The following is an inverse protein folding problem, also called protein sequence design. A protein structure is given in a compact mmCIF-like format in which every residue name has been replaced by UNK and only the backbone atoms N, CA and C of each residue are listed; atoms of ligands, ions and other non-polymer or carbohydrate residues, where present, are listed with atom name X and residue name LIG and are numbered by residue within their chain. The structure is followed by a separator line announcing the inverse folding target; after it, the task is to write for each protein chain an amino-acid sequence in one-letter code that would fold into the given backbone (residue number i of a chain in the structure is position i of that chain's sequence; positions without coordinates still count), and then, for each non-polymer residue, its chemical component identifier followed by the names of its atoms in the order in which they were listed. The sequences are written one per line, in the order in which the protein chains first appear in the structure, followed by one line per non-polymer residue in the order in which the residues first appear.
data_IF_901492231167
#
_entry.id   IF_901492231167
#
_cell.length_a   1.000
_cell.length_b   1.000
_cell.length_c   1.000
_cell.angle_alpha   90.00
_cell.angle_beta   90.00
_cell.angle_gamma   90.00
#
_symmetry.space_group_name_H-M   'P 1'
#
loop_
_entity.id
_entity.type
_entity.pdbx_description
1 polymer ?
#
# COMPACT_ATOMS: atom_id res chain seq x y z
N UNK A 1 -9.47 -3.99 17.17
CA UNK A 1 -8.49 -3.58 16.46
C UNK A 1 -7.10 -4.37 17.00
N UNK A 2 -6.10 -4.55 15.70
CA UNK A 2 -5.10 -4.94 15.69
C UNK A 2 -4.07 -3.85 16.35
N UNK A 3 -3.42 -3.93 17.22
CA UNK A 3 -2.22 -3.40 17.93
C UNK A 3 -0.87 -3.26 17.01
N UNK A 4 -0.41 -1.83 17.12
CA UNK A 4 0.46 -1.56 15.98
C UNK A 4 1.58 -2.02 16.35
N UNK A 5 2.27 -2.69 17.24
CA UNK A 5 3.62 -3.36 17.81
C UNK A 5 3.21 -5.03 16.87
N UNK A 6 2.15 -5.31 16.31
CA UNK A 6 1.87 -7.01 16.02
C UNK A 6 1.78 -6.69 14.68
N UNK A 7 1.73 -5.42 13.75
CA UNK A 7 1.53 -5.51 12.68
C UNK A 7 3.25 -6.00 11.94
N UNK A 8 3.11 -6.91 10.89
CA UNK A 8 4.63 -6.82 10.07
C UNK A 8 4.15 -7.01 8.83
N UNK A 9 5.73 -6.43 8.17
CA UNK A 9 5.98 -6.91 6.74
C UNK A 9 4.75 -5.52 6.01
N UNK A 10 4.95 -5.89 4.50
CA UNK A 10 4.27 -5.19 3.49
C UNK A 10 3.47 -6.24 2.61
N UNK A 11 2.02 -4.77 2.35
CA UNK A 11 0.97 -5.94 1.45
C UNK A 11 0.33 -5.03 0.16
N UNK A 12 0.29 -5.46 -0.51
CA UNK A 12 0.01 -5.25 -1.69
C UNK A 12 -1.39 -6.31 -2.22
N UNK A 13 -2.06 -5.46 -2.51
CA UNK A 13 -3.72 -5.48 -3.45
C UNK A 13 -3.54 -5.25 -4.95
N UNK A 14 -4.13 -5.95 -5.32
CA UNK A 14 -4.40 -5.49 -6.89
C UNK A 14 -4.46 -6.69 -8.01
N UNK A 15 -5.14 -6.26 -8.90
CA UNK A 15 -4.81 -6.70 -10.68
C UNK A 15 -3.16 -7.25 -10.48
N UNK A 16 -2.61 -8.36 -11.15
CA UNK A 16 -1.42 -8.40 -11.28
C UNK A 16 -1.00 -8.16 -12.97
N UNK A 17 -1.19 -7.17 -12.93
CA UNK A 17 -0.98 -6.38 -14.45
C UNK A 17 0.06 -5.59 -14.46
N UNK A 18 0.98 -5.27 -15.87
CA UNK A 18 2.19 -3.94 -15.91
C UNK A 18 1.75 -2.98 -14.93
N UNK A 19 0.80 -1.81 -15.32
CA UNK A 19 0.57 -0.92 -14.75
C UNK A 19 0.64 -1.04 -12.81
N UNK A 20 0.46 -1.72 -12.95
CA UNK A 20 0.37 -1.76 -11.11
C UNK A 20 1.71 -1.99 -10.20
N UNK A 21 3.14 -1.78 -10.92
CA UNK A 21 4.73 -1.71 -10.13
C UNK A 21 4.84 -3.19 -9.83
N UNK A 22 4.25 -4.18 -10.15
CA UNK A 22 3.97 -5.41 -9.88
C UNK A 22 6.33 -5.99 -10.06
N UNK A 23 6.91 -6.20 -10.96
CA UNK A 23 7.64 -6.04 -11.56
C UNK A 23 8.88 -5.08 -10.46
N UNK A 24 8.40 -4.11 -10.23
CA UNK A 24 9.31 -2.88 -9.66
C UNK A 24 8.87 -3.30 -8.02
N UNK A 25 8.05 -4.02 -7.47
CA UNK A 25 7.66 -4.28 -6.53
C UNK A 25 8.68 -5.81 -5.85
N UNK A 26 8.80 -6.45 -6.77
CA UNK A 26 9.36 -7.46 -6.48
C UNK A 26 11.31 -7.76 -6.53
N UNK A 27 11.39 -6.89 -7.52
CA UNK A 27 12.88 -6.16 -7.54
C UNK A 27 13.53 -5.79 -6.11
N UNK A 28 12.37 -4.22 -5.87
CA UNK A 28 12.81 -3.22 -4.57
C UNK A 28 12.60 -4.86 -3.35
N UNK A 29 11.94 -5.70 -3.29
CA UNK A 29 11.75 -6.21 -2.25
C UNK A 29 12.84 -7.19 -2.08
N UNK A 30 13.75 -7.86 -3.46
CA UNK A 30 14.51 -8.47 -3.53
C UNK A 30 15.67 -7.96 -3.23
N UNK A 31 15.85 -6.32 -3.66
CA UNK A 31 17.39 -5.84 -3.07
C UNK A 31 17.15 -5.72 -1.27
N UNK A 32 16.17 -5.41 -0.68
CA UNK A 32 15.92 -5.24 0.62
C UNK A 32 16.66 -5.57 1.39
N UNK A 33 16.58 -7.14 1.18
CA UNK A 33 17.16 -8.23 2.05
C UNK A 33 16.88 -7.99 3.43
N UNK A 34 15.43 -7.77 3.54
CA UNK A 34 15.16 -7.96 5.00
C UNK A 34 14.84 -9.21 5.86
N UNK A 35 14.53 -8.66 7.05
CA UNK A 35 14.06 -10.24 7.55
C UNK A 35 13.05 -10.85 7.05
N UNK A 36 12.63 -12.13 6.05
CA UNK A 36 11.42 -12.42 5.63
C UNK A 36 10.24 -12.59 6.96
N UNK A 37 10.77 -13.00 7.66
CA UNK A 37 9.63 -13.53 9.15
C UNK A 37 9.32 -11.57 10.14
N UNK A 38 9.88 -11.05 10.12
CA UNK A 38 9.32 -9.82 10.84
C UNK A 38 8.98 -8.91 9.31
N UNK A 39 9.56 -8.84 8.07
CA UNK A 39 9.06 -8.24 6.96
C UNK A 39 8.67 -9.13 6.02
N UNK A 40 7.58 -9.75 5.73
CA UNK A 40 6.83 -10.32 4.25
C UNK A 40 6.67 -9.41 3.67
N UNK A 41 6.42 -10.16 2.44
CA UNK A 41 5.63 -9.21 1.51
C UNK A 41 4.70 -10.21 0.88
N UNK A 42 3.16 -9.71 1.27
CA UNK A 42 2.11 -9.99 1.35
C UNK A 42 1.83 -9.73 -0.13
N UNK A 43 1.17 -10.31 -1.47
CA UNK A 43 0.54 -9.79 -2.20
C UNK A 43 -0.50 -10.56 -2.85
N UNK A 44 -1.80 -9.86 -2.39
CA UNK A 44 -3.10 -10.57 -2.73
C UNK A 44 -3.43 -10.18 -4.31
N UNK A 45 -4.64 -11.07 -4.97
CA UNK A 45 -4.98 -10.90 -6.36
C UNK A 45 -3.81 -11.78 -7.10
N UNK A 46 -4.66 -11.38 -8.28
CA UNK A 46 -3.77 -12.05 -9.31
C UNK A 46 -3.98 -11.62 -10.57
N UNK A 47 -3.36 -12.22 -11.75
CA UNK A 47 -3.52 -11.66 -13.25
C UNK A 47 -2.54 -12.16 -14.34
N UNK A 48 -2.85 -11.57 -14.74
CA UNK A 48 -1.93 -12.01 -16.14
C UNK A 48 -0.03 -12.36 -15.70
N UNK A 49 0.37 -11.58 -14.96
CA UNK A 49 1.57 -11.52 -14.76
C UNK A 49 1.81 -12.60 -13.50
N UNK A 50 0.96 -13.66 -13.11
CA UNK A 50 1.53 -14.41 -12.29
C UNK A 50 2.65 -15.42 -12.39
N UNK A 51 2.61 -16.30 -13.73
CA UNK A 51 3.83 -17.03 -13.87
C UNK A 51 4.79 -16.14 -13.90
N UNK A 52 5.06 -15.27 -14.46
CA UNK A 52 6.26 -14.29 -14.94
C UNK A 52 6.62 -14.04 -12.96
N UNK A 53 5.62 -13.62 -11.81
CA UNK A 53 5.93 -13.50 -10.45
C UNK A 53 6.43 -14.90 -9.79
N UNK A 54 6.06 -16.02 -10.32
CA UNK A 54 6.09 -17.14 -9.36
C UNK A 54 7.99 -17.42 -9.96
N UNK A 55 8.10 -17.14 -11.40
CA UNK A 55 9.44 -17.44 -12.04
C UNK A 55 10.06 -16.80 -11.55
N UNK A 56 10.04 -15.42 -11.33
CA UNK A 56 11.03 -14.26 -10.91
C UNK A 56 11.43 -14.55 -9.28
N UNK A 57 10.59 -14.92 -8.43
CA UNK A 57 10.61 -15.18 -6.99
C UNK A 57 11.33 -16.53 -6.76
N UNK A 58 11.39 -17.76 -7.78
CA UNK A 58 12.46 -18.80 -7.85
C UNK A 58 13.24 -18.23 -8.18
N UNK A 59 13.75 -17.96 -9.35
CA UNK A 59 14.99 -17.66 -9.71
C UNK A 59 16.25 -16.58 -9.34
N UNK A 60 15.11 -15.44 -8.48
CA UNK A 60 15.76 -14.93 -7.75
C UNK A 60 15.95 -15.24 -6.07
N UNK A 61 15.71 -16.35 -5.87
CA UNK A 61 15.37 -16.97 -4.67
C UNK A 61 14.83 -16.26 -3.44
N UNK A 62 13.90 -15.57 -3.76
CA UNK A 62 13.10 -14.04 -2.82
C UNK A 62 12.67 -14.85 -1.74
N UNK A 63 12.84 -14.46 -1.01
CA UNK A 63 12.44 -15.55 0.26
C UNK A 63 11.00 -14.22 1.00
N UNK A 64 10.30 -15.03 1.75
CA UNK A 64 9.20 -13.98 2.28
C UNK A 64 8.11 -13.25 1.60
N UNK A 65 8.22 -13.55 0.17
CA UNK A 65 6.61 -13.26 -0.65
C UNK A 65 5.44 -14.05 0.01
N UNK A 66 4.41 -14.22 -0.26
CA UNK A 66 3.27 -15.07 0.48
C UNK A 66 2.14 -14.33 -0.68
N UNK A 67 1.82 -15.47 -1.42
CA UNK A 67 0.50 -15.25 -2.52
C UNK A 67 -0.63 -15.91 -2.19
N UNK A 68 -1.39 -15.61 -1.65
CA UNK A 68 -2.77 -16.02 -0.82
C UNK A 68 -3.65 -16.37 -2.86
N UNK A 69 -3.96 -15.58 -3.70
CA UNK A 69 -3.97 -15.07 -4.50
C UNK A 69 -5.18 -14.12 -4.05
N UNK A 70 -6.41 -14.71 -5.24
CA UNK A 70 -8.15 -14.46 -4.46
C UNK A 70 -8.22 -14.85 -3.19
N UNK A 71 -9.12 -13.71 -2.47
CA UNK A 71 -9.36 -13.92 -1.04
C UNK A 71 -10.44 -13.09 -0.96
N UNK A 72 -11.40 -14.17 0.43
CA UNK A 72 -12.73 -13.25 0.45
C UNK A 72 -12.42 -12.02 0.88
N UNK A 73 -13.57 -10.91 0.95
CA UNK A 73 -13.33 -9.79 1.85
C UNK A 73 -13.38 -10.04 3.17
N UNK A 74 -13.50 -10.84 3.77
CA UNK A 74 -12.95 -10.89 5.26
C UNK A 74 -11.72 -11.21 5.61
N UNK A 75 -11.50 -12.06 4.76
CA UNK A 75 -9.50 -12.24 4.79
C UNK A 75 -8.81 -11.00 4.38
N UNK A 76 -9.49 -10.18 3.31
CA UNK A 76 -8.13 -8.83 2.80
C UNK A 76 -8.51 -8.00 3.77
N UNK A 77 -9.30 -7.61 4.64
CA UNK A 77 -9.73 -6.86 5.51
C UNK A 77 -8.65 -7.57 6.81
N UNK A 78 -8.42 -8.83 6.84
CA UNK A 78 -7.30 -8.92 7.88
C UNK A 78 -5.90 -8.79 7.90
N UNK A 79 -5.98 -9.01 6.27
CA UNK A 79 -4.45 -9.31 5.78
C UNK A 79 -4.41 -7.52 6.05
N UNK A 80 -5.08 -6.57 5.58
CA UNK A 80 -4.35 -4.94 6.00
C UNK A 80 -4.44 -4.61 7.09
N UNK A 81 -5.49 -5.18 8.26
CA UNK A 81 -5.14 -5.27 9.76
C UNK A 81 -3.44 -5.52 10.37
N UNK A 82 -3.28 -6.74 9.36
CA UNK A 82 -2.38 -7.45 9.56
C UNK A 82 -0.72 -6.71 9.11
N UNK A 83 -1.17 -5.99 8.08
CA UNK A 83 0.27 -5.83 7.49
C UNK A 83 0.43 -4.32 8.15
N UNK A 84 2.15 -3.95 8.42
CA UNK A 84 2.42 -2.90 9.01
C UNK A 84 2.40 -1.75 7.57
N UNK A 85 2.94 -1.95 6.56
CA UNK A 85 2.86 -1.07 6.04
C UNK A 85 2.10 -1.42 4.22
N UNK A 86 1.21 -0.40 3.69
CA UNK A 86 0.63 -0.84 2.00
C UNK A 86 1.54 0.15 1.46
N UNK A 87 1.48 -1.13 0.23
CA UNK A 87 2.94 -0.72 -0.81
C UNK A 87 2.05 -0.54 -2.31
N UNK A 88 1.76 0.62 -2.74
CA UNK A 88 1.02 0.95 -4.14
C UNK A 88 2.30 1.66 -5.05
N UNK A 89 2.66 0.88 -5.73
CA UNK A 89 3.87 1.45 -6.71
C UNK A 89 3.32 0.98 -8.17
N UNK A 90 2.45 1.97 -8.75
CA UNK A 90 1.95 1.88 -9.86
C UNK A 90 3.18 2.56 -10.92
N UNK A 91 3.73 2.03 -12.16
CA UNK A 91 4.68 3.40 -12.58
C UNK A 91 4.21 3.64 -13.75
N UNK A 92 2.91 3.68 -14.02
CA UNK A 92 1.73 4.31 -14.98
C UNK A 92 1.13 5.13 -14.00
N UNK A 93 0.31 6.41 -14.66
CA UNK A 93 -0.91 6.96 -14.19
C UNK A 93 -1.59 5.90 -13.64
N UNK A 94 -2.35 6.03 -12.19
CA UNK A 94 -3.43 5.81 -11.69
C UNK A 94 -4.51 6.43 -11.34
N UNK A 95 -5.71 6.58 -11.52
CA UNK A 95 -6.68 7.23 -11.35
C UNK A 95 -6.86 7.68 -9.82
N UNK A 96 -7.56 6.68 -9.56
CA UNK A 96 -7.74 6.42 -7.90
C UNK A 96 -6.56 5.90 -6.84
N UNK A 97 -6.96 4.56 -7.23
CA UNK A 97 -6.32 3.31 -6.34
C UNK A 97 -7.07 3.32 -4.73
N UNK A 98 -7.98 2.51 -4.71
CA UNK A 98 -8.72 2.65 -3.12
C UNK A 98 -8.17 1.79 -2.51
N UNK A 99 -7.29 1.05 -2.87
CA UNK A 99 -6.07 0.03 -1.73
C UNK A 99 -5.82 1.13 -0.78
N UNK A 100 -5.37 2.43 -0.64
CA UNK A 100 -4.43 2.88 0.08
C UNK A 100 -5.41 3.60 0.81
N UNK A 101 -6.74 4.19 0.74
CA UNK A 101 -8.11 4.63 1.71
C UNK A 101 -8.22 3.33 2.38
N UNK A 102 -8.48 2.09 2.30
CA UNK A 102 -9.15 0.57 2.87
C UNK A 102 -7.56 0.43 4.19
N UNK A 103 -6.38 0.71 3.34
CA UNK A 103 -5.15 0.76 4.35
C UNK A 103 -5.77 2.01 5.41
N UNK A 104 -5.69 3.10 5.53
CA UNK A 104 -5.90 4.32 6.48
C UNK A 104 -6.63 3.93 7.04
N UNK A 105 -7.93 3.16 6.61
CA UNK A 105 -9.24 3.38 7.68
C UNK A 105 -9.17 2.58 8.76
N UNK A 106 -7.69 1.14 8.39
CA UNK A 106 -7.73 0.85 9.52
C UNK A 106 -6.35 1.32 10.42
N UNK A 107 -5.70 2.77 9.79
CA UNK A 107 -4.25 2.89 10.65
C UNK A 107 -2.98 2.43 9.93
N UNK A 108 -2.98 2.30 8.57
CA UNK A 108 -2.38 1.18 8.09
C UNK A 108 -1.67 2.20 6.71
N UNK A 109 -0.07 2.89 7.01
CA UNK A 109 0.04 3.92 6.45
C UNK A 109 0.65 3.33 4.84
N UNK A 110 0.60 4.26 4.55
CA UNK A 110 1.38 3.79 2.72
C UNK A 110 2.75 4.24 2.16
N UNK A 111 3.04 3.43 1.69
CA UNK A 111 4.22 3.48 0.88
C UNK A 111 3.64 3.49 -1.07
N UNK A 112 4.20 4.89 -1.50
CA UNK A 112 3.14 5.05 -2.39
C UNK A 112 4.01 5.76 -4.06
N UNK A 113 3.70 5.69 -5.10
CA UNK A 113 4.03 6.75 -6.43
C UNK A 113 3.66 7.88 -5.58
N UNK A 114 4.49 9.07 -6.52
CA UNK A 114 3.97 10.65 -6.36
C UNK A 114 3.35 10.84 -7.80
N UNK A 115 2.71 9.71 -8.31
CA UNK A 115 1.82 10.23 -9.75
C UNK A 115 0.45 9.58 -9.23
N UNK A 116 -0.46 10.51 -10.48
CA UNK A 116 -1.71 9.91 -10.15
C UNK A 116 -2.80 10.07 -8.94
N UNK A 117 -4.05 9.63 -8.98
CA UNK A 117 -4.72 9.59 -7.57
C UNK A 117 -4.07 9.00 -6.15
N UNK A 118 -3.26 8.25 -6.81
CA UNK A 118 -3.10 7.60 -5.53
C UNK A 118 -2.11 7.72 -4.98
N UNK A 119 -1.49 9.52 -5.17
CA UNK A 119 -1.10 10.29 -4.51
C UNK A 119 -1.93 10.83 -3.03
N UNK A 120 -3.04 11.15 -3.79
CA UNK A 120 -4.42 11.48 -2.67
C UNK A 120 -4.57 10.85 -2.21
N UNK A 121 -5.27 9.73 -2.66
CA UNK A 121 -5.47 8.41 -1.13
C UNK A 121 -4.71 7.95 -0.75
N UNK A 122 -3.46 8.04 -0.73
CA UNK A 122 -2.40 7.74 0.44
C UNK A 122 -2.37 8.58 1.34
N UNK A 123 -2.49 9.70 1.02
CA UNK A 123 -2.47 10.46 1.96
C UNK A 123 -1.29 11.47 2.40
N UNK A 124 -1.41 12.26 3.43
CA UNK A 124 -0.14 13.52 3.12
C UNK A 124 1.61 12.70 4.46
N UNK A 125 1.03 11.82 4.75
CA UNK A 125 1.72 10.65 5.63
C UNK A 125 2.48 9.72 5.05
N UNK A 126 2.04 9.17 3.86
CA UNK A 126 2.50 8.30 3.15
C UNK A 126 4.05 8.45 2.87
N UNK A 127 4.55 7.15 2.66
CA UNK A 127 6.18 7.92 1.82
C UNK A 127 6.11 7.40 0.80
N UNK A 128 6.74 8.31 -0.23
CA UNK A 128 6.20 8.57 -1.67
C UNK A 128 7.23 8.20 -2.40
N UNK A 129 7.82 7.65 -3.48
CA UNK A 129 8.72 7.23 -4.46
C UNK A 129 8.23 7.22 -5.61
N UNK A 130 9.27 7.51 -6.64
CA UNK A 130 9.29 8.19 -8.27
C UNK A 130 8.61 6.74 -8.75
N UNK A 131 7.53 6.86 -9.53
CA UNK A 131 7.10 5.97 -10.35
C UNK A 131 7.56 5.56 -11.15
N UNK A 132 8.37 3.89 -11.21
CA UNK A 132 8.82 3.33 -11.94
C UNK A 132 10.28 3.21 -11.31
N UNK A 133 10.73 3.71 -10.21
CA UNK A 133 11.79 3.76 -9.88
C UNK A 133 12.36 2.57 -8.42
N UNK A 134 12.74 1.62 -9.04
CA UNK A 134 13.22 0.49 -7.90
C UNK A 134 13.98 0.92 -7.08
N UNK A 135 14.97 1.68 -7.27
CA UNK A 135 16.05 2.94 -6.80
C UNK A 135 15.64 3.74 -5.15
N UNK A 136 14.42 3.95 -5.72
CA UNK A 136 13.29 5.27 -4.69
C UNK A 136 12.55 3.84 -3.72
N UNK A 137 11.81 3.08 -4.58
CA UNK A 137 10.88 2.16 -3.44
C UNK A 137 11.95 1.22 -2.82
N UNK A 138 13.26 1.07 -3.10
CA UNK A 138 13.82 0.20 -2.22
C UNK A 138 14.42 1.68 -0.79
N UNK A 139 14.54 2.07 -1.32
CA UNK A 139 14.67 3.12 0.02
C UNK A 139 13.50 3.52 1.13
N UNK A 140 12.32 4.12 0.19
CA UNK A 140 11.05 3.88 1.09
C UNK A 140 10.66 2.51 2.13
N UNK A 141 10.85 1.81 1.49
CA UNK A 141 10.93 0.24 2.09
C UNK A 141 11.70 0.21 3.38
N UNK A 142 13.42 0.76 3.12
CA UNK A 142 14.20 0.93 4.01
C UNK A 142 14.01 1.80 5.29
N UNK A 143 13.63 2.85 4.79
CA UNK A 143 12.56 4.12 5.82
C UNK A 143 11.88 3.66 6.31
N UNK A 144 10.66 2.66 6.09
CA UNK A 144 9.86 1.81 6.82
C UNK A 144 10.03 1.35 7.53
N UNK A 145 11.29 -0.02 7.62
CA UNK A 145 11.86 -0.93 8.16
C UNK A 145 12.13 -0.04 9.52
N UNK A 146 13.38 1.27 9.01
CA UNK A 146 14.25 1.35 10.10
C UNK A 146 13.24 2.82 11.42
N UNK A 147 12.35 2.62 11.25
CA UNK A 147 11.27 3.86 11.41
C UNK A 147 10.87 3.05 12.69
N UNK A 148 11.05 3.99 14.61
CA UNK A 148 10.87 3.99 15.18
C UNK A 148 9.52 3.80 15.76
N UNK A 149 9.34 2.59 16.53
CA UNK A 149 7.74 2.16 16.50
C UNK A 149 7.11 3.43 17.43
N UNK A 150 7.58 4.34 17.70
CA UNK A 150 6.89 5.55 18.34
C UNK A 150 6.27 6.40 17.11
N UNK A 151 7.45 6.81 16.46
CA UNK A 151 7.07 7.62 14.83
C UNK A 151 5.61 6.56 14.20
N UNK A 152 5.75 4.87 14.08
CA UNK A 152 4.97 4.38 13.46
C UNK A 152 3.44 4.43 13.97
N UNK A 153 3.76 4.55 15.75
CA UNK A 153 2.17 4.71 15.93
C UNK A 153 1.95 6.12 16.01
N UNK A 154 2.20 7.32 15.77
CA UNK A 154 2.12 8.68 15.28
C UNK A 154 1.72 8.66 13.92
N UNK A 155 2.23 8.04 13.05
CA UNK A 155 1.80 8.16 11.65
C UNK A 155 0.55 7.00 11.31
N UNK A 156 0.33 5.80 12.11
CA UNK A 156 -0.83 4.97 12.18
C UNK A 156 -2.04 5.79 12.69
N UNK A 157 -1.91 6.68 13.45
CA UNK A 157 -3.17 7.39 13.70
C UNK A 157 -3.48 8.60 12.99
N UNK A 158 -2.32 9.19 12.53
CA UNK A 158 -2.79 10.42 11.34
C UNK A 158 -3.13 9.57 9.98
N UNK A 159 -2.54 8.78 9.84
CA UNK A 159 -3.50 7.97 8.15
C UNK A 159 -4.56 7.70 9.03
N UNK A 160 -5.34 7.37 10.13
CA UNK A 160 -6.85 7.24 10.68
C UNK A 160 -7.41 9.01 9.93
N UNK A 161 -7.12 10.04 11.10
CA UNK A 161 -7.55 11.14 10.95
C UNK A 161 -7.49 12.07 9.51
N UNK A 162 -6.40 11.71 8.42
CA UNK A 162 -6.02 12.23 7.76
C UNK A 162 -7.45 12.02 6.44
N UNK A 163 -7.91 10.42 6.81
CA UNK A 163 -8.80 10.34 5.54
C UNK A 163 -10.43 10.20 6.12
N UNK A 164 -10.20 11.02 7.42
CA UNK A 164 -11.32 11.81 8.08
C UNK A 164 -11.34 12.82 7.46
N UNK A 165 -10.74 13.09 7.28
CA UNK A 165 -10.77 14.66 6.37
C UNK A 165 -11.27 14.13 4.96
N UNK A 166 -10.15 13.31 4.51
CA UNK A 166 -10.68 13.24 3.25
C UNK A 166 -12.12 12.49 2.40
N UNK A 167 -12.48 12.10 3.42
CA UNK A 167 -14.14 11.29 3.19
C UNK A 167 -15.34 11.65 4.26
N UNK A 168 -15.83 12.96 3.34
CA UNK A 168 -16.77 13.67 4.32
C UNK A 168 -18.03 12.70 3.80
N UNK A 169 -18.91 12.95 4.58
CA UNK A 169 -19.86 12.94 5.24
C UNK A 169 -21.32 12.98 3.74
N UNK A 170 -22.00 12.26 3.10
CA UNK A 170 -22.67 12.46 1.92
C UNK A 170 -23.31 13.90 2.06
N UNK A 171 -23.94 13.96 2.73
CA UNK A 171 -24.99 15.32 3.11
C UNK A 171 -23.98 16.81 2.94
N UNK A 172 -22.54 16.62 3.29
CA UNK A 172 -21.47 17.46 3.30
C UNK A 172 -21.51 17.56 1.48
N UNK A 173 -21.02 17.10 0.93
CA UNK A 173 -20.98 17.01 -0.54
C UNK A 173 -22.10 17.57 -1.00
N UNK A 174 -23.82 17.34 -0.55
CA UNK A 174 -24.77 17.20 -1.06
C UNK A 174 -25.06 18.66 -1.27
N UNK A 175 -24.49 19.58 0.14
CA UNK A 175 -24.94 21.06 0.60
C UNK A 175 -23.60 21.82 -0.49
N UNK A 176 -22.40 21.18 -0.39
CA UNK A 176 -21.81 22.28 -1.31
C UNK A 176 -21.73 22.20 -3.08
N UNK A 177 -22.90 20.66 -3.10
CA UNK A 177 -23.13 20.81 -4.50
C UNK A 177 -24.32 22.08 -4.98
N UNK A 178 -25.21 21.94 -4.10
CA UNK A 178 -26.03 22.67 -3.94
C UNK A 178 -25.98 24.19 -3.89
N UNK A 179 -24.99 24.94 -3.17
CA UNK A 179 -24.26 25.73 -3.00
C UNK A 179 -23.66 25.99 -4.71
N UNK A 180 -23.30 25.30 -5.40
CA UNK A 180 -22.66 25.62 -6.98
C UNK A 180 -23.57 25.80 -8.04
N UNK A 181 -25.05 25.24 -7.34
CA UNK A 181 -25.76 25.36 -9.21
C UNK A 181 -26.47 26.77 -8.06
N UNK A 182 -26.91 27.15 -6.90
CA UNK A 182 -27.22 28.22 -6.89
C UNK A 182 -26.81 29.50 -7.24
N UNK A 183 -25.55 29.90 -7.53
CA UNK A 183 -24.62 30.78 -8.31
C UNK A 183 -24.54 31.24 -9.29
#
# INVERSE_FOLDING_TARGET
EISTDKRKGFLFIGRWIPNKGIRILLEAYARLKADPQEWPLTMLGDGPLREEVLYTIQQKGIKGVILPGFVSESQRQRYTREAKWMVTPPHTQEDLGLTPLEARSVGVPCIATTDGGVKETAGSHALFCKPGDITSLVECMKQAIQMKDSHYQELSQLAKVDLEHYVRPLDEYAKEYLSLIQN
#
